data_IF_945619848615
#
_entry.id   IF_945619848615
#
_cell.length_a   1.000
_cell.length_b   1.000
_cell.length_c   1.000
_cell.angle_alpha   90.00
_cell.angle_beta   90.00
_cell.angle_gamma   90.00
#
_symmetry.space_group_name_H-M   'P 1'
#
loop_
_entity.id
_entity.type
_entity.pdbx_description
1 polymer ?
#
# COMPACT_ATOMS: atom_id res chain seq x y z
N UNK A 1 -24.28 7.79 -0.82
CA UNK A 1 -22.76 7.30 -1.90
C UNK A 1 -22.48 5.76 -1.72
N UNK A 2 -21.94 5.33 -2.74
CA UNK A 2 -21.76 3.88 -2.82
C UNK A 2 -20.24 3.96 -2.99
N UNK A 3 -19.60 3.63 -2.05
CA UNK A 3 -17.80 3.99 -1.71
C UNK A 3 -17.69 2.44 -2.28
N UNK A 4 -17.30 2.06 -3.49
CA UNK A 4 -16.44 0.78 -3.82
C UNK A 4 -14.95 0.98 -2.97
N UNK A 5 -14.78 0.69 -1.84
CA UNK A 5 -13.86 -0.21 -1.30
C UNK A 5 -12.85 -1.32 -1.74
N UNK A 6 -11.95 -1.55 -2.55
CA UNK A 6 -11.10 -2.26 -3.00
C UNK A 6 -9.91 -2.37 -2.73
N UNK A 7 -9.69 -3.95 -2.05
CA UNK A 7 -8.38 -3.93 -1.05
C UNK A 7 -7.34 -4.76 -2.21
N UNK A 8 -6.48 -4.16 -1.82
CA UNK A 8 -5.12 -5.28 -2.45
C UNK A 8 -4.34 -5.34 -1.75
N UNK A 9 -3.64 -6.45 -1.88
CA UNK A 9 -2.28 -6.70 -1.13
C UNK A 9 -0.78 -6.90 -1.68
N UNK A 10 0.34 -5.98 -0.93
CA UNK A 10 1.71 -5.64 -1.66
C UNK A 10 2.61 -6.66 -0.96
N UNK A 11 2.98 -7.30 -1.74
CA UNK A 11 4.82 -7.98 -0.97
C UNK A 11 5.43 -6.51 -1.01
N UNK A 12 6.59 -6.65 0.06
CA UNK A 12 7.80 -5.55 -0.23
C UNK A 12 8.84 -6.44 0.56
N UNK A 13 9.67 -6.99 -0.44
CA UNK A 13 10.84 -8.11 -0.02
C UNK A 13 11.89 -6.84 0.78
N UNK A 14 12.17 -5.95 1.24
CA UNK A 14 12.75 -5.50 2.24
C UNK A 14 12.13 -5.76 4.01
N UNK A 15 13.10 -5.88 4.70
CA UNK A 15 13.06 -5.99 5.72
C UNK A 15 12.70 -4.71 6.62
N UNK A 16 11.49 -4.23 6.41
CA UNK A 16 11.48 -2.53 7.47
C UNK A 16 11.55 -2.66 8.42
N UNK A 17 12.24 -1.15 9.02
CA UNK A 17 12.38 -1.31 10.72
C UNK A 17 10.81 -0.29 10.66
N UNK A 18 10.69 -0.40 12.25
CA UNK A 18 8.81 0.21 12.52
C UNK A 18 9.01 1.69 11.99
N UNK A 19 10.03 2.50 11.98
CA UNK A 19 10.24 4.05 11.58
C UNK A 19 9.78 3.50 10.05
N UNK A 20 10.51 2.99 8.79
CA UNK A 20 9.99 2.66 7.78
C UNK A 20 8.77 2.51 7.58
N UNK A 21 8.02 1.37 8.13
CA UNK A 21 6.57 1.03 7.77
C UNK A 21 5.93 2.38 8.52
N UNK A 22 6.09 3.13 9.62
CA UNK A 22 5.25 4.28 10.22
C UNK A 22 5.38 4.96 8.77
N UNK A 23 6.42 5.86 8.36
CA UNK A 23 6.61 6.55 7.12
C UNK A 23 5.70 6.03 6.20
N UNK A 24 6.08 4.71 5.50
CA UNK A 24 5.28 4.15 4.36
C UNK A 24 3.73 4.20 4.57
N UNK A 25 3.34 3.70 5.74
CA UNK A 25 1.71 3.75 6.04
C UNK A 25 1.13 5.10 5.88
N UNK A 26 2.38 6.07 6.38
CA UNK A 26 1.65 7.74 6.55
C UNK A 26 1.65 8.36 5.04
N UNK A 27 2.76 7.79 3.99
CA UNK A 27 2.64 8.40 3.58
C UNK A 27 1.86 8.00 1.74
N UNK A 28 1.55 6.75 2.28
CA UNK A 28 0.09 6.41 0.80
C UNK A 28 -1.20 6.53 1.67
N UNK A 29 -1.66 6.67 3.07
CA UNK A 29 -2.47 7.35 3.56
C UNK A 29 -2.79 8.68 2.98
N UNK A 30 -1.84 9.31 2.59
CA UNK A 30 -2.17 10.87 2.23
C UNK A 30 -1.94 10.93 1.02
N UNK A 31 -2.22 10.18 -0.12
CA UNK A 31 -2.49 9.74 -1.58
C UNK A 31 -3.96 9.94 -1.86
N UNK A 32 -4.21 10.11 -2.67
CA UNK A 32 -5.93 10.90 -3.32
C UNK A 32 -6.23 9.14 -3.91
N UNK A 33 -7.41 9.05 -3.03
CA UNK A 33 -7.83 7.62 -3.63
C UNK A 33 -7.36 6.70 -2.39
N UNK A 34 -6.76 6.71 -1.47
CA UNK A 34 -6.55 5.93 -0.42
C UNK A 34 -7.36 5.67 0.72
N UNK A 35 -7.66 4.44 0.76
CA UNK A 35 -8.84 4.93 1.99
C UNK A 35 -8.05 4.46 3.13
N UNK A 36 -6.95 3.63 3.26
CA UNK A 36 -6.30 2.75 4.68
C UNK A 36 -4.96 2.19 3.53
N UNK A 37 -3.64 2.63 4.47
CA UNK A 37 -2.58 1.25 3.97
C UNK A 37 -1.89 1.21 5.50
N UNK A 38 -2.34 -0.02 5.57
CA UNK A 38 -1.56 -0.40 6.77
C UNK A 38 -0.65 -1.58 6.16
N UNK A 39 0.43 -2.15 7.05
CA UNK A 39 1.20 -3.05 7.19
C UNK A 39 1.15 -3.99 8.51
N UNK A 40 1.13 -5.59 7.92
CA UNK A 40 1.08 -6.59 8.78
C UNK A 40 2.04 -6.58 9.97
N UNK A 41 1.73 -6.65 11.15
CA UNK A 41 2.73 -6.15 12.05
C UNK A 41 3.12 -7.82 12.55
N UNK A 42 2.66 -8.84 12.29
CA UNK A 42 3.22 -10.38 12.24
C UNK A 42 4.03 -10.79 11.15
N UNK A 43 3.88 -9.93 10.13
CA UNK A 43 4.30 -10.57 8.33
C UNK A 43 4.66 -8.92 7.87
N UNK A 44 5.91 -8.62 8.51
CA UNK A 44 6.56 -7.20 7.96
C UNK A 44 6.86 -6.81 6.82
N UNK A 45 6.53 -7.58 6.11
CA UNK A 45 6.23 -7.67 4.37
C UNK A 45 5.23 -7.59 3.74
N UNK A 46 4.12 -7.65 4.63
CA UNK A 46 2.70 -7.55 4.01
C UNK A 46 2.53 -6.23 4.38
N UNK A 47 1.65 -5.51 3.23
CA UNK A 47 0.89 -3.95 3.33
C UNK A 47 -0.79 -4.71 2.46
N UNK A 48 -1.23 -3.81 3.64
CA UNK A 48 -2.81 -4.08 2.66
C UNK A 48 -3.37 -2.54 2.63
N UNK A 49 -3.53 -2.34 1.11
CA UNK A 49 -4.02 -1.16 0.88
C UNK A 49 -5.58 -1.14 0.31
N UNK A 50 -6.18 -0.58 1.25
CA UNK A 50 -8.15 0.05 1.09
C UNK A 50 -7.65 1.66 -0.12
N UNK A 51 -8.19 1.22 -1.34
CA UNK A 51 -8.70 2.15 -2.04
C UNK A 51 -10.06 2.60 -2.24
N UNK A 52 -10.18 3.89 -3.26
CA UNK A 52 -11.56 4.14 -4.18
C UNK A 52 -10.66 3.64 -5.06
N UNK A 53 -11.51 2.72 -6.34
CA UNK A 53 -11.59 2.25 -7.33
C UNK A 53 -11.69 3.49 -8.82
N UNK A 54 -12.64 4.75 -7.91
CA UNK A 54 -13.37 5.92 -9.24
C UNK A 54 -11.91 6.81 -9.13
N UNK A 55 -10.72 6.51 -7.55
CA UNK A 55 -9.89 7.70 -7.73
C UNK A 55 -8.61 6.95 -8.04
N UNK A 56 -7.84 5.91 -7.78
CA UNK A 56 -6.75 5.91 -7.72
C UNK A 56 -6.73 3.90 -8.02
N UNK A 57 -5.80 3.29 -8.94
CA UNK A 57 -5.51 1.81 -9.19
C UNK A 57 -4.55 1.38 -8.75
N UNK A 58 -4.35 -0.07 -8.41
CA UNK A 58 -3.42 -0.55 -7.38
C UNK A 58 -1.94 -0.83 -8.18
N UNK A 59 -2.02 -0.28 -9.74
CA UNK A 59 -0.67 0.09 -10.31
C UNK A 59 -0.40 1.06 -10.16
N UNK A 60 -0.53 2.07 -9.64
CA UNK A 60 -0.02 3.47 -9.34
C UNK A 60 0.22 3.11 -7.87
N UNK A 61 -1.03 2.52 -7.31
CA UNK A 61 0.17 2.44 -5.68
C UNK A 61 1.08 1.82 -5.80
N UNK A 62 0.84 0.06 -6.63
CA UNK A 62 2.32 -0.27 -6.67
C UNK A 62 4.01 0.93 -6.97
N UNK A 63 3.29 1.40 -8.44
CA UNK A 63 4.04 2.13 -8.65
C UNK A 63 5.40 3.24 -8.18
N UNK A 64 4.21 3.65 -6.77
CA UNK A 64 4.59 4.90 -6.18
C UNK A 64 5.17 4.26 -4.87
N UNK A 65 4.97 3.14 -4.35
CA UNK A 65 6.36 2.43 -3.60
C UNK A 65 7.42 2.27 -4.29
N UNK A 66 7.80 1.52 -5.69
CA UNK A 66 8.84 1.42 -5.92
C UNK A 66 9.49 2.74 -6.16
N UNK A 67 8.47 3.52 -6.72
CA UNK A 67 9.65 4.59 -7.08
C UNK A 67 10.21 5.50 -5.65
N UNK A 68 10.29 4.93 -4.44
CA UNK A 68 10.89 5.26 -3.45
C UNK A 68 11.97 4.05 -3.15
N UNK A 69 12.40 3.60 -4.01
CA UNK A 69 13.48 2.16 -3.96
C UNK A 69 12.95 0.77 -3.37
N UNK A 70 11.66 1.07 -2.96
CA UNK A 70 10.73 -0.35 -2.60
C UNK A 70 10.90 -1.91 -3.55
N UNK A 71 11.14 -2.90 -2.90
CA UNK A 71 10.93 -3.83 -4.08
C UNK A 71 9.70 -4.54 -3.70
N UNK A 72 8.57 -3.96 -3.92
CA UNK A 72 7.07 -4.24 -3.72
C UNK A 72 6.37 -4.95 -5.25
N UNK A 73 5.80 -5.80 -4.38
CA UNK A 73 4.67 -6.57 -5.80
C UNK A 73 3.30 -6.65 -5.06
N UNK A 74 2.14 -6.67 -6.28
CA UNK A 74 0.88 -7.18 -5.29
C UNK A 74 0.64 -8.60 -5.86
N UNK A 75 -0.14 -8.95 -4.73
CA UNK A 75 -0.50 -10.28 -4.84
C UNK A 75 -1.83 -10.61 -5.20
N UNK A 76 -2.08 -11.82 -6.05
CA UNK A 76 -3.25 -12.33 -5.76
C UNK A 76 -4.17 -11.56 -7.35
N UNK A 77 -3.17 -10.51 -8.04
CA UNK A 77 -3.73 -10.35 -9.64
C UNK A 77 -4.37 -11.07 -10.62
#
# INVERSE_FOLDING_TARGET
MNKYDVAVVMHIDEELSDAEIHTLEHDLSFSPGILSACMNERTRHLMVVDYDPEQAYSYDILSNVRDRGYHAALIGL
#
